data_IF_854268816413
#
_entry.id   IF_854268816413
#
_cell.length_a   1.000
_cell.length_b   1.000
_cell.length_c   1.000
_cell.angle_alpha   90.00
_cell.angle_beta   90.00
_cell.angle_gamma   90.00
#
_symmetry.space_group_name_H-M   'P 1'
#
loop_
_entity.id
_entity.type
_entity.pdbx_description
1 polymer ?
#
# COMPACT_ATOMS: atom_id res chain seq x y z
N UNK A 1 11.56 -14.40 75.57
CA UNK A 1 10.37 -13.43 75.22
C UNK A 1 10.51 -12.89 73.76
N UNK A 2 12.10 -12.79 72.70
CA UNK A 2 12.37 -12.68 71.54
C UNK A 2 11.33 -13.36 70.49
N UNK A 3 11.21 -14.78 70.72
CA UNK A 3 10.94 -15.92 69.79
C UNK A 3 9.38 -15.77 69.32
N UNK A 4 8.89 -15.22 70.01
CA UNK A 4 7.51 -15.55 70.32
C UNK A 4 6.75 -13.97 69.56
N UNK A 5 7.66 -12.80 69.31
CA UNK A 5 7.83 -11.43 68.84
C UNK A 5 7.92 -11.52 67.14
N UNK A 6 8.74 -12.62 66.96
CA UNK A 6 9.45 -12.66 65.55
C UNK A 6 8.63 -13.79 64.61
N UNK A 7 7.82 -14.56 65.42
CA UNK A 7 6.77 -15.51 64.76
C UNK A 7 5.72 -14.51 64.11
N UNK A 8 5.15 -13.59 65.27
CA UNK A 8 4.17 -12.79 64.85
C UNK A 8 4.09 -11.83 63.72
N UNK A 9 5.61 -11.10 63.65
CA UNK A 9 5.83 -9.87 62.93
C UNK A 9 5.94 -11.19 61.05
N UNK A 10 6.38 -12.26 60.91
CA UNK A 10 6.39 -12.80 60.05
C UNK A 10 5.04 -13.46 59.19
N UNK A 11 4.20 -13.67 60.50
CA UNK A 11 2.59 -14.59 59.74
C UNK A 11 1.93 -12.83 59.31
N UNK A 12 2.15 -11.71 59.98
CA UNK A 12 1.70 -10.23 59.44
C UNK A 12 2.52 -9.83 57.66
N UNK A 13 3.88 -10.21 57.63
CA UNK A 13 4.58 -10.13 56.18
C UNK A 13 3.59 -10.98 55.44
N UNK A 14 3.43 -12.27 55.31
CA UNK A 14 2.52 -13.05 54.78
C UNK A 14 1.53 -12.91 54.39
N UNK A 15 0.49 -12.55 55.00
CA UNK A 15 -0.96 -12.02 54.67
C UNK A 15 -0.92 -10.75 53.61
N UNK A 16 0.30 -9.79 54.00
CA UNK A 16 0.33 -8.61 53.41
C UNK A 16 0.90 -8.95 51.55
N UNK A 17 1.87 -10.01 51.71
CA UNK A 17 1.84 -10.36 50.13
C UNK A 17 0.60 -11.70 49.56
N UNK A 18 -0.22 -11.78 50.19
CA UNK A 18 -1.35 -12.49 49.86
C UNK A 18 -2.63 -12.02 49.15
N UNK A 19 -2.80 -10.36 49.72
CA UNK A 19 -3.97 -9.62 49.92
C UNK A 19 -4.06 -9.16 48.05
N UNK A 20 -2.65 -8.76 47.74
CA UNK A 20 -2.73 -8.39 46.51
C UNK A 20 -2.95 -8.57 44.84
N UNK A 21 -2.91 -9.83 44.78
CA UNK A 21 -3.48 -10.92 43.62
C UNK A 21 -4.63 -10.71 43.31
N UNK A 22 -5.23 -9.65 43.05
CA UNK A 22 -6.73 -9.30 42.52
C UNK A 22 -6.35 -9.63 41.19
N UNK A 23 -6.97 -10.82 40.43
CA UNK A 23 -7.27 -11.02 38.98
C UNK A 23 -8.17 -10.31 38.32
N UNK A 24 -8.06 -10.26 36.97
CA UNK A 24 -8.97 -9.73 36.27
C UNK A 24 -10.06 -10.68 36.33
N UNK A 25 -11.44 -10.04 36.21
CA UNK A 25 -12.84 -10.64 36.03
C UNK A 25 -12.77 -11.23 34.74
N UNK A 26 -13.39 -12.31 34.42
CA UNK A 26 -14.23 -12.83 32.90
C UNK A 26 -14.87 -11.82 32.52
N UNK A 27 -15.80 -10.92 33.27
CA UNK A 27 -16.63 -9.51 32.69
C UNK A 27 -15.81 -8.92 32.18
N UNK A 28 -14.83 -7.74 33.62
CA UNK A 28 -14.02 -6.93 32.59
C UNK A 28 -13.55 -7.96 31.11
N UNK A 29 -13.15 -8.99 31.24
CA UNK A 29 -12.52 -9.16 29.48
C UNK A 29 -13.53 -9.39 28.63
N UNK A 30 -14.92 -9.66 29.16
CA UNK A 30 -15.69 -9.81 28.24
C UNK A 30 -16.43 -8.38 27.46
N UNK A 31 -16.65 -7.27 28.06
CA UNK A 31 -16.95 -6.25 27.83
C UNK A 31 -15.64 -5.64 27.05
N UNK A 32 -14.14 -5.85 27.32
CA UNK A 32 -13.21 -5.19 26.38
C UNK A 32 -13.01 -5.96 25.26
N UNK A 33 -13.73 -6.74 25.34
CA UNK A 33 -13.37 -7.83 23.66
C UNK A 33 -14.57 -6.61 22.79
N UNK A 34 -15.84 -7.62 23.27
CA UNK A 34 -17.01 -6.81 22.92
C UNK A 34 -16.72 -4.95 22.23
N UNK A 35 -15.90 -4.13 23.04
CA UNK A 35 -16.17 -2.98 23.07
C UNK A 35 -14.75 -2.98 21.70
N UNK A 36 -14.09 -3.60 21.79
CA UNK A 36 -12.73 -3.60 20.50
C UNK A 36 -13.26 -4.17 19.52
N UNK A 37 -14.52 -5.15 19.44
CA UNK A 37 -15.51 -5.64 18.44
C UNK A 37 -15.92 -5.01 17.52
N UNK A 38 -16.50 -4.13 18.19
CA UNK A 38 -17.10 -2.75 17.95
C UNK A 38 -16.68 -1.61 17.01
N UNK A 39 -15.47 -1.76 17.82
CA UNK A 39 -14.62 -0.70 16.64
C UNK A 39 -13.55 -1.30 15.68
N UNK A 40 -13.60 -2.56 15.64
CA UNK A 40 -12.92 -3.34 14.82
C UNK A 40 -13.61 -3.13 13.62
N UNK A 41 -15.42 -3.90 13.83
CA UNK A 41 -16.20 -3.78 12.74
C UNK A 41 -16.49 -2.51 11.67
N UNK A 42 -16.19 -1.30 12.31
CA UNK A 42 -16.25 0.16 11.74
C UNK A 42 -14.60 -0.06 11.30
N UNK A 43 -14.11 0.11 11.40
CA UNK A 43 -12.43 0.34 11.01
C UNK A 43 -11.96 -0.42 10.16
N UNK A 44 -12.13 -1.89 10.03
CA UNK A 44 -11.55 -2.42 8.90
C UNK A 44 -12.12 -2.13 7.33
N UNK A 45 -13.40 -1.85 7.24
CA UNK A 45 -13.55 -2.08 5.85
C UNK A 45 -13.49 -0.54 5.47
N UNK A 46 -13.23 0.79 6.56
CA UNK A 46 -12.69 2.50 6.20
C UNK A 46 -10.95 2.17 5.65
N UNK A 47 -10.23 1.06 7.07
CA UNK A 47 -9.27 1.37 6.35
C UNK A 47 -8.36 -0.14 5.21
N UNK A 48 -9.29 -0.75 4.90
CA UNK A 48 -9.36 -0.91 3.44
C UNK A 48 -9.54 -0.60 2.43
N UNK A 49 -10.68 1.00 2.41
CA UNK A 49 -10.82 1.43 1.39
C UNK A 49 -9.82 2.72 1.09
N UNK A 50 -8.92 3.01 2.48
CA UNK A 50 -7.91 3.98 2.34
C UNK A 50 -6.60 3.28 1.55
N UNK A 51 -6.50 2.19 2.27
CA UNK A 51 -5.27 1.18 1.61
C UNK A 51 -5.15 0.84 -0.02
N UNK A 52 -6.49 0.54 -0.14
CA UNK A 52 -7.25 0.84 -2.15
C UNK A 52 -6.68 1.77 -2.68
N UNK A 53 -7.33 3.31 -1.93
CA UNK A 53 -7.12 4.47 -2.55
C UNK A 53 -5.74 4.69 -2.84
N UNK A 54 -4.55 4.40 -1.39
CA UNK A 54 -3.62 4.65 -1.40
C UNK A 54 -2.53 3.70 -2.60
N UNK A 55 -2.92 2.50 -2.90
CA UNK A 55 -2.48 1.79 -3.78
C UNK A 55 -2.76 1.95 -5.33
N UNK A 56 -3.98 2.86 -5.60
CA UNK A 56 -4.47 3.53 -6.87
C UNK A 56 -3.75 4.49 -6.72
N UNK A 57 -3.14 5.44 -6.16
CA UNK A 57 -2.30 6.49 -6.24
C UNK A 57 -1.00 6.28 -6.37
N UNK A 58 -0.74 5.24 -6.07
CA UNK A 58 1.12 4.22 -6.41
C UNK A 58 0.75 4.53 -7.63
N UNK A 59 0.09 3.36 -8.33
CA UNK A 59 -0.09 2.93 -9.42
C UNK A 59 -0.33 4.77 -10.75
N UNK A 60 -1.02 5.79 -9.84
CA UNK A 60 -1.16 6.93 -10.85
C UNK A 60 0.00 7.41 -10.64
N UNK A 61 0.65 7.28 -9.95
CA UNK A 61 2.55 8.08 -9.98
C UNK A 61 3.15 7.10 -10.61
N UNK A 62 3.10 5.75 -11.22
CA UNK A 62 3.88 4.77 -11.78
C UNK A 62 3.39 5.09 -13.33
N UNK A 63 2.17 5.11 -13.59
CA UNK A 63 2.20 5.48 -15.41
C UNK A 63 2.46 6.87 -15.34
N UNK A 64 2.78 8.31 -14.31
CA UNK A 64 2.85 9.53 -14.56
C UNK A 64 4.43 9.60 -14.99
N UNK A 65 5.03 8.41 -13.72
CA UNK A 65 6.50 8.53 -13.89
C UNK A 65 7.37 7.45 -15.51
N UNK A 66 5.96 6.58 -15.66
CA UNK A 66 6.26 6.19 -17.11
C UNK A 66 5.88 7.21 -18.28
N UNK A 67 5.43 7.71 -18.42
CA UNK A 67 4.91 8.67 -19.35
C UNK A 67 6.19 9.94 -19.68
N UNK A 68 6.57 10.14 -18.28
CA UNK A 68 7.80 11.40 -18.43
C UNK A 68 8.92 10.82 -19.19
N UNK A 69 9.55 9.43 -19.00
CA UNK A 69 10.21 8.35 -19.18
C UNK A 69 9.91 8.34 -20.58
N UNK A 70 9.15 8.20 -21.43
CA UNK A 70 8.70 8.22 -22.29
C UNK A 70 8.70 9.50 -23.39
N UNK A 71 8.30 10.47 -23.14
CA UNK A 71 8.53 11.31 -23.07
C UNK A 71 10.02 12.40 -23.35
N UNK A 72 10.79 11.66 -22.47
CA UNK A 72 12.14 12.10 -22.03
C UNK A 72 12.96 11.20 -23.04
N UNK A 73 12.61 9.88 -23.07
CA UNK A 73 13.15 9.07 -24.64
C UNK A 73 12.90 9.57 -25.35
N UNK A 74 11.63 10.10 -26.01
CA UNK A 74 11.20 10.12 -27.37
C UNK A 74 12.12 11.87 -27.58
N UNK A 75 12.02 12.93 -26.52
CA UNK A 75 12.95 14.64 -26.64
C UNK A 75 14.37 14.24 -26.88
N UNK A 76 15.15 13.18 -26.31
CA UNK A 76 16.35 12.73 -26.84
C UNK A 76 16.92 11.57 -27.79
N UNK A 77 16.49 10.87 -28.28
CA UNK A 77 16.36 9.88 -29.32
C UNK A 77 16.02 10.07 -30.43
N UNK A 78 14.49 10.82 -30.41
CA UNK A 78 13.72 11.59 -31.35
C UNK A 78 12.82 10.59 -31.99
N UNK A 79 13.04 9.63 -31.23
CA UNK A 79 11.44 8.15 -31.51
C UNK A 79 11.57 7.80 -30.37
N UNK A 80 10.18 6.97 -29.94
CA UNK A 80 9.37 6.80 -28.83
C UNK A 80 10.13 5.23 -28.54
N UNK A 81 10.12 4.96 -27.41
CA UNK A 81 10.91 3.98 -27.03
C UNK A 81 9.67 2.46 -27.12
N UNK A 82 10.19 1.35 -27.55
CA UNK A 82 9.39 0.16 -27.83
C UNK A 82 7.90 0.12 -26.95
N UNK A 83 7.13 -0.03 -27.33
CA UNK A 83 5.43 -0.97 -27.08
C UNK A 83 6.17 -1.92 -26.73
N UNK A 84 5.24 -2.26 -25.28
CA UNK A 84 5.53 -3.55 -24.35
C UNK A 84 4.25 -3.47 -23.26
N UNK A 85 4.23 -4.77 -22.47
CA UNK A 85 3.76 -4.80 -21.89
C UNK A 85 4.90 -4.95 -20.81
N UNK A 86 4.68 -4.89 -19.31
CA UNK A 86 5.57 -4.33 -18.12
C UNK A 86 4.89 -4.47 -16.87
N UNK A 87 5.14 -5.78 -15.76
CA UNK A 87 4.67 -6.36 -14.75
C UNK A 87 6.17 -6.72 -14.29
N UNK A 88 5.54 -7.42 -12.88
CA UNK A 88 6.33 -8.08 -12.22
C UNK A 88 7.17 -9.00 -12.59
N UNK A 89 6.76 -9.57 -13.47
CA UNK A 89 8.01 -10.77 -14.02
C UNK A 89 8.36 -10.23 -15.39
N UNK A 90 8.04 -8.89 -15.95
CA UNK A 90 8.78 -8.56 -17.36
C UNK A 90 9.01 -7.04 -16.84
N UNK A 91 10.90 -7.31 -16.80
CA UNK A 91 11.44 -5.90 -16.35
C UNK A 91 11.15 -4.92 -17.01
N UNK A 92 11.28 -3.78 -16.95
CA UNK A 92 11.18 -2.71 -17.73
C UNK A 92 12.54 -2.41 -18.78
N UNK A 93 12.40 -2.15 -19.88
CA UNK A 93 13.27 -1.93 -20.14
C UNK A 93 15.22 -1.00 -19.43
N UNK A 94 16.48 -1.28 -20.15
CA UNK A 94 17.23 -0.33 -19.55
C UNK A 94 17.01 1.34 -20.08
N UNK A 95 16.37 1.34 -20.87
CA UNK A 95 16.16 3.16 -21.46
C UNK A 95 15.13 3.57 -20.67
N UNK A 96 13.54 2.81 -20.56
CA UNK A 96 12.73 3.11 -19.58
C UNK A 96 12.90 3.69 -18.16
N UNK A 97 13.99 2.47 -17.84
CA UNK A 97 14.70 2.53 -16.53
C UNK A 97 15.73 4.01 -16.22
N UNK A 98 16.16 3.52 -17.36
CA UNK A 98 17.43 4.43 -16.92
C UNK A 98 16.90 6.31 -17.67
N UNK A 99 15.55 6.60 -18.12
CA UNK A 99 14.49 7.72 -18.21
C UNK A 99 13.16 8.09 -16.93
N UNK A 100 13.97 6.88 -15.97
CA UNK A 100 13.06 7.02 -14.14
C UNK A 100 11.59 6.53 -14.30
N UNK A 101 11.23 5.75 -15.25
CA UNK A 101 10.61 4.68 -15.43
C UNK A 101 10.21 3.48 -14.59
N UNK A 102 9.37 3.54 -12.82
CA UNK A 102 9.50 2.44 -11.84
C UNK A 102 8.05 1.81 -12.04
N UNK A 103 8.43 1.02 -11.29
CA UNK A 103 6.69 0.02 -11.17
C UNK A 103 6.77 -0.49 -9.59
N UNK A 104 5.67 0.03 -8.91
CA UNK A 104 5.69 -0.20 -7.78
C UNK A 104 5.20 -1.60 -7.74
N UNK A 105 5.35 -2.22 -6.45
CA UNK A 105 4.59 -3.70 -5.65
C UNK A 105 2.48 -3.19 -6.20
N UNK A 106 2.16 -1.83 -6.34
CA UNK A 106 1.31 -1.76 -5.92
C UNK A 106 0.56 -1.89 -7.64
N UNK A 107 0.86 -1.65 -8.41
CA UNK A 107 1.08 -1.85 -9.66
C UNK A 107 0.82 -3.38 -10.60
N UNK A 108 0.04 -3.77 -11.15
CA UNK A 108 0.12 -5.29 -11.32
C UNK A 108 0.82 -5.31 -12.81
N UNK A 109 0.49 -4.50 -13.77
CA UNK A 109 0.50 -4.30 -14.78
C UNK A 109 0.56 -2.78 -15.36
N UNK A 110 1.96 -2.40 -16.39
CA UNK A 110 1.67 -1.12 -17.46
C UNK A 110 1.78 -1.54 -18.48
N UNK A 111 0.73 -1.48 -19.76
CA UNK A 111 0.61 -1.59 -21.04
C UNK A 111 0.94 -0.51 -21.96
N UNK A 112 2.03 -0.39 -22.49
CA UNK A 112 2.58 0.32 -23.05
C UNK A 112 2.31 0.29 -24.60
N UNK A 113 1.56 1.17 -25.22
CA UNK A 113 1.39 1.05 -26.79
C UNK A 113 1.30 2.48 -28.08
N UNK A 114 2.32 2.11 -29.22
CA UNK A 114 2.33 3.65 -29.71
C UNK A 114 1.13 3.35 -30.85
N UNK A 115 0.66 4.41 -31.29
CA UNK A 115 -0.11 4.72 -32.26
C UNK A 115 -0.19 5.99 -33.37
N UNK A 116 -1.30 6.15 -34.07
CA UNK A 116 -0.85 7.66 -34.49
C UNK A 116 -0.66 7.19 -36.06
N UNK A 117 0.19 8.06 -36.79
CA UNK A 117 0.88 8.28 -37.97
C UNK A 117 2.36 8.04 -38.03
N UNK A 118 2.74 7.95 -39.05
CA UNK A 118 4.41 7.99 -38.92
C UNK A 118 4.90 9.55 -38.82
N UNK A 119 3.87 10.66 -39.18
CA UNK A 119 4.49 11.80 -39.39
C UNK A 119 4.01 12.48 -38.08
N UNK A 120 2.83 12.08 -37.35
CA UNK A 120 2.37 11.94 -35.88
C UNK A 120 1.88 10.80 -34.99
N UNK A 121 3.24 10.07 -34.66
CA UNK A 121 3.15 9.15 -33.52
C UNK A 121 2.40 9.34 -32.39
N UNK A 122 1.60 8.70 -31.91
CA UNK A 122 1.33 9.00 -30.62
C UNK A 122 1.26 7.64 -29.71
N UNK A 123 0.97 7.82 -28.35
CA UNK A 123 1.15 6.96 -27.11
C UNK A 123 0.23 6.57 -26.32
N UNK A 124 0.05 5.67 -25.95
CA UNK A 124 -1.09 5.31 -24.28
C UNK A 124 -0.47 4.10 -23.67
N UNK A 125 -0.20 4.47 -22.50
CA UNK A 125 0.07 3.77 -21.56
C UNK A 125 -1.23 3.46 -20.32
N UNK A 126 -1.65 2.17 -20.24
CA UNK A 126 -2.67 1.94 -19.07
C UNK A 126 -2.03 0.97 -18.22
N UNK A 127 -1.93 1.45 -17.21
CA UNK A 127 -1.74 0.99 -15.73
C UNK A 127 -3.36 0.15 -14.78
N UNK A 128 -2.68 -1.16 -14.77
CA UNK A 128 -3.85 -1.71 -13.91
C UNK A 128 -2.80 -2.00 -12.17
N UNK A 129 -3.90 -1.70 -11.23
CA UNK A 129 -3.47 -1.92 -9.81
C UNK A 129 -3.46 -2.78 -9.57
N UNK A 130 -2.95 -3.54 -8.54
CA UNK A 130 -2.88 -4.86 -7.71
C UNK A 130 -4.52 -4.56 -6.96
N UNK A 131 -5.86 -3.52 -6.72
CA UNK A 131 -6.68 -3.55 -6.98
C UNK A 131 -8.09 -3.85 -8.01
N UNK A 132 -6.78 -4.45 -9.36
CA UNK A 132 -8.01 -4.48 -10.17
C UNK A 132 -8.26 -3.04 -10.90
N UNK A 133 -7.81 -2.19 -10.41
CA UNK A 133 -8.76 -0.47 -11.01
C UNK A 133 -7.62 -0.09 -11.65
N UNK A 134 -7.84 0.01 -13.05
CA UNK A 134 -7.16 0.65 -14.20
C UNK A 134 -7.16 2.01 -14.55
N UNK A 135 -6.26 2.55 -14.84
CA UNK A 135 -6.33 4.06 -15.47
C UNK A 135 -5.31 3.97 -16.17
N UNK A 136 -5.24 5.28 -17.41
CA UNK A 136 -4.62 5.29 -18.38
C UNK A 136 -4.28 6.78 -18.53
N UNK A 137 -2.91 7.20 -19.74
CA UNK A 137 -2.73 8.53 -20.07
C UNK A 137 -2.02 8.61 -21.67
N UNK A 138 -2.57 9.39 -22.26
CA UNK A 138 -2.46 9.41 -23.50
C UNK A 138 -0.77 10.72 -23.42
N UNK A 139 -0.33 10.74 -24.80
CA UNK A 139 0.16 11.93 -25.27
C UNK A 139 -0.51 13.21 -24.86
N UNK A 140 -1.77 13.74 -24.97
CA UNK A 140 -2.45 14.70 -24.82
C UNK A 140 -3.56 14.83 -23.30
N UNK A 141 -3.52 13.50 -23.35
CA UNK A 141 -4.55 13.41 -21.62
C UNK A 141 -3.66 13.49 -20.30
N UNK A 142 -3.79 13.88 -19.22
CA UNK A 142 -3.87 13.40 -17.80
C UNK A 142 -4.08 11.71 -17.44
N UNK A 143 -3.61 11.78 -16.57
CA UNK A 143 -4.01 10.49 -15.75
C UNK A 143 -5.07 10.71 -15.28
N UNK A 144 -6.46 9.37 -16.32
CA UNK A 144 -7.68 9.03 -16.24
C UNK A 144 -7.95 7.61 -15.69
N UNK A 145 -9.23 7.21 -15.19
CA UNK A 145 -9.62 6.17 -14.64
C UNK A 145 -10.40 5.83 -15.54
N UNK A 146 -10.22 4.56 -15.88
CA UNK A 146 -10.32 3.20 -17.16
C UNK A 146 -9.29 2.59 -17.95
N UNK A 147 -9.68 1.89 -19.00
CA UNK A 147 -8.50 1.53 -19.83
C UNK A 147 -8.64 2.58 -20.86
N UNK A 148 -9.54 4.05 -21.20
CA UNK A 148 -9.72 4.56 -22.52
C UNK A 148 -9.42 6.07 -21.87
N UNK A 149 -8.09 6.35 -22.64
CA UNK A 149 -8.13 7.64 -23.14
C UNK A 149 -7.36 7.45 -24.19
#
# INVERSE_FOLDING_TARGET
>A
MYFALMGKLNARRKGLLEENEKGFTLIELLVVVIIIGILAAIAIPVYLGITNNAKESSTKSDITNFKTAVISIQSTSGSFPAAGTYNGTTALTTALKGAGASLGSDTSSIVYTIGGTTAAPTFKIVGTSSTNSTFCTSDTSGVVSGSTC
#
